data_IF_506266680155
#
_entry.id   IF_506266680155
#
_cell.length_a   1.000
_cell.length_b   1.000
_cell.length_c   1.000
_cell.angle_alpha   90.00
_cell.angle_beta   90.00
_cell.angle_gamma   90.00
#
_symmetry.space_group_name_H-M   'P 1'
#
loop_
_entity.id
_entity.type
_entity.pdbx_description
1 polymer ?
#
# COMPACT_ATOMS: atom_id res chain seq x y z
N UNK A 1 -8.44 -36.54 17.23
CA UNK A 1 -7.32 -35.88 16.86
C UNK A 1 -7.02 -34.87 17.70
N UNK A 2 -6.35 -34.47 18.07
CA UNK A 2 -6.30 -33.47 19.01
C UNK A 2 -5.98 -32.09 18.67
N UNK A 3 -6.70 -31.08 18.97
CA UNK A 3 -6.70 -29.74 18.20
C UNK A 3 -5.06 -29.25 18.26
N UNK A 4 -4.60 -28.99 17.40
CA UNK A 4 -3.07 -28.39 17.17
C UNK A 4 -2.61 -27.39 17.83
N UNK A 5 -1.79 -27.31 18.78
CA UNK A 5 -1.54 -26.39 19.25
C UNK A 5 -0.91 -25.21 19.32
N UNK A 6 -1.75 -24.03 19.32
CA UNK A 6 -1.09 -22.90 19.03
C UNK A 6 -0.04 -22.77 18.58
N UNK A 7 0.51 -22.56 17.52
CA UNK A 7 2.33 -22.36 17.16
C UNK A 7 2.56 -20.87 18.04
N UNK A 8 3.63 -20.87 18.84
CA UNK A 8 4.48 -19.59 19.27
C UNK A 8 4.42 -18.64 18.18
N UNK A 9 4.53 -17.46 19.08
CA UNK A 9 5.11 -16.54 18.06
C UNK A 9 6.92 -16.35 17.87
N UNK A 10 7.23 -15.98 16.22
CA UNK A 10 8.25 -15.62 17.03
C UNK A 10 8.68 -14.23 17.18
N UNK A 11 9.48 -13.98 18.72
CA UNK A 11 9.60 -13.28 19.57
C UNK A 11 10.17 -11.43 18.72
N UNK A 12 10.66 -11.40 17.08
CA UNK A 12 10.54 -10.60 16.76
C UNK A 12 9.56 -10.13 15.55
N UNK A 13 8.48 -11.08 15.34
CA UNK A 13 7.71 -10.57 14.33
C UNK A 13 6.73 -9.66 15.07
N UNK A 14 6.83 -9.48 16.68
CA UNK A 14 5.79 -8.67 17.04
C UNK A 14 5.43 -7.05 16.30
N UNK A 15 4.58 -6.62 16.43
CA UNK A 15 4.24 -4.85 16.17
C UNK A 15 3.90 -3.98 17.32
N UNK A 16 4.39 -2.75 17.59
CA UNK A 16 4.04 -2.19 18.11
C UNK A 16 3.25 -1.20 17.92
N UNK A 17 2.13 -1.05 17.87
CA UNK A 17 0.71 -0.31 18.14
C UNK A 17 1.00 0.95 18.43
N UNK A 18 0.75 2.43 17.66
CA UNK A 18 0.77 3.86 18.11
C UNK A 18 -1.12 3.74 18.37
N UNK A 19 -1.28 4.39 19.29
CA UNK A 19 -2.56 5.06 19.44
C UNK A 19 -3.72 4.74 18.88
N UNK A 20 -3.17 5.83 17.69
CA UNK A 20 -4.12 5.81 16.25
C UNK A 20 -4.26 5.19 15.60
N UNK A 21 -3.86 3.58 16.11
CA UNK A 21 -4.01 2.00 15.47
C UNK A 21 -5.24 1.76 16.41
N UNK A 22 -5.65 2.28 17.38
CA UNK A 22 -6.35 1.59 18.42
C UNK A 22 -7.64 2.07 17.94
N UNK A 23 -8.14 3.51 17.16
CA UNK A 23 -9.30 3.97 16.79
C UNK A 23 -10.03 3.00 15.57
N UNK A 24 -10.97 2.72 16.50
CA UNK A 24 -11.93 1.66 14.98
C UNK A 24 -12.02 0.31 15.53
N UNK A 25 -10.87 0.17 16.49
CA UNK A 25 -10.17 -1.70 16.40
C UNK A 25 -9.30 -1.93 15.86
N UNK A 26 -9.03 -0.84 14.49
CA UNK A 26 -8.33 -1.03 13.64
C UNK A 26 -6.93 -2.29 13.56
N UNK A 27 -6.10 -2.12 15.17
CA UNK A 27 -5.59 -2.93 15.27
C UNK A 27 -5.49 -4.24 14.97
N UNK A 28 -7.03 -5.11 15.17
CA UNK A 28 -7.55 -6.42 15.69
C UNK A 28 -7.83 -6.73 13.98
N UNK A 29 -7.89 -5.98 13.19
CA UNK A 29 -8.10 -6.77 11.36
C UNK A 29 -7.24 -6.01 10.90
N UNK A 30 -6.12 -5.04 10.84
CA UNK A 30 -5.45 -4.29 9.73
C UNK A 30 -4.20 -5.01 9.71
N UNK A 31 -4.00 -5.94 8.40
CA UNK A 31 -2.72 -6.25 7.90
C UNK A 31 -0.54 -5.47 8.04
N UNK A 32 -1.25 -4.26 9.09
CA UNK A 32 -0.46 -3.72 9.35
C UNK A 32 0.27 -3.62 10.82
N UNK A 33 -0.90 -4.11 11.58
CA UNK A 33 -0.90 -4.12 13.21
C UNK A 33 -1.19 -5.46 13.75
N UNK A 34 -1.96 -6.68 12.87
CA UNK A 34 -2.47 -7.87 13.26
C UNK A 34 -0.95 -8.83 13.48
N UNK A 35 -0.80 -9.38 14.35
CA UNK A 35 -0.09 -10.43 15.33
C UNK A 35 0.38 -11.59 13.42
N UNK A 36 1.67 -11.72 13.55
CA UNK A 36 2.49 -13.03 12.80
C UNK A 36 1.48 -13.88 12.47
N UNK A 37 0.32 -14.59 13.10
CA UNK A 37 -0.37 -15.65 13.16
C UNK A 37 -1.10 -15.89 11.81
N UNK A 38 -2.13 -16.89 11.75
CA UNK A 38 -2.54 -17.89 10.68
C UNK A 38 -3.04 -16.74 10.06
N UNK A 39 -4.04 -15.61 10.23
CA UNK A 39 -4.76 -14.45 9.73
C UNK A 39 -3.91 -13.68 8.86
N UNK A 40 -3.05 -13.06 9.84
CA UNK A 40 -1.81 -12.21 8.72
C UNK A 40 -1.37 -12.75 7.95
N UNK A 41 -0.80 -14.29 7.78
CA UNK A 41 0.06 -15.29 6.94
C UNK A 41 -1.16 -15.22 6.47
N UNK A 42 -2.71 -15.36 6.18
CA UNK A 42 -3.37 -15.30 5.24
C UNK A 42 -3.62 -14.42 4.60
N UNK A 43 -4.03 -13.04 4.91
CA UNK A 43 -3.91 -11.69 4.05
C UNK A 43 -2.84 -11.38 3.51
N UNK A 44 -1.54 -11.76 3.98
CA UNK A 44 -0.21 -11.18 3.37
C UNK A 44 0.03 -12.17 2.09
N UNK A 45 -0.33 -13.90 1.77
CA UNK A 45 -0.62 -14.56 1.07
C UNK A 45 -1.44 -14.02 -0.19
N UNK A 46 -2.62 -13.68 0.35
CA UNK A 46 -4.03 -13.03 -0.58
C UNK A 46 -3.09 -11.86 -1.31
N UNK A 47 -2.55 -10.95 -0.55
CA UNK A 47 -2.08 -9.39 -1.17
C UNK A 47 -0.80 -9.94 -1.88
N UNK A 48 -0.06 -10.85 -1.22
CA UNK A 48 1.03 -11.39 -2.69
C UNK A 48 0.64 -11.61 -3.99
N UNK A 49 0.34 -12.89 -3.39
CA UNK A 49 -0.19 -13.88 -4.72
C UNK A 49 -1.57 -13.58 -5.78
N UNK A 50 -2.30 -12.33 -5.22
CA UNK A 50 -3.26 -11.81 -6.03
C UNK A 50 -3.14 -10.46 -6.26
N UNK A 51 -3.56 -9.65 -5.59
CA UNK A 51 -3.48 -8.30 -5.48
C UNK A 51 -2.27 -7.55 -5.80
N UNK A 52 -1.49 -7.98 -5.37
CA UNK A 52 0.27 -7.39 -5.94
C UNK A 52 0.73 -8.53 -6.59
N UNK A 53 0.42 -9.44 -7.46
CA UNK A 53 1.23 -10.30 -8.15
C UNK A 53 1.48 -9.80 -9.45
N UNK A 54 2.43 -10.19 -10.15
CA UNK A 54 2.71 -9.56 -11.49
C UNK A 54 2.07 -9.62 -12.39
N UNK A 55 1.03 -10.21 -12.71
CA UNK A 55 -0.24 -10.33 -13.67
C UNK A 55 -1.19 -9.27 -13.24
N UNK A 56 -1.07 -9.39 -11.93
CA UNK A 56 -2.52 -8.28 -11.72
C UNK A 56 -1.55 -6.97 -12.04
N UNK A 57 -0.29 -6.85 -11.79
CA UNK A 57 0.36 -5.35 -11.89
C UNK A 57 -0.15 -5.09 -13.21
N UNK A 58 0.89 -5.80 -14.41
CA UNK A 58 0.23 -5.66 -15.63
C UNK A 58 -0.77 -5.47 -15.90
N UNK A 59 -2.28 -6.31 -15.82
CA UNK A 59 -3.20 -6.26 -15.98
C UNK A 59 -4.25 -4.49 -15.99
N UNK A 60 -3.12 -3.99 -14.54
CA UNK A 60 -3.89 -2.46 -14.06
C UNK A 60 -2.50 -1.47 -14.45
N UNK A 61 -1.83 -2.03 -15.49
CA UNK A 61 -0.79 -0.76 -16.34
C UNK A 61 -1.75 -0.15 -16.75
N UNK A 62 -2.69 -0.12 -17.79
CA UNK A 62 -3.07 0.77 -18.10
C UNK A 62 -3.37 1.81 -17.48
N UNK A 63 -3.97 1.65 -16.16
CA UNK A 63 -4.73 2.42 -15.07
C UNK A 63 -3.52 3.62 -14.55
N UNK A 64 -2.21 2.77 -14.25
CA UNK A 64 -0.98 3.66 -14.27
C UNK A 64 -0.60 4.77 -14.83
N UNK A 65 -0.39 4.19 -16.23
CA UNK A 65 0.38 5.08 -16.83
C UNK A 65 -0.63 6.44 -17.42
N UNK A 66 -1.32 6.11 -17.84
CA UNK A 66 -1.93 8.32 -17.83
C UNK A 66 -1.31 8.53 -16.44
N UNK A 67 -1.41 8.39 -15.07
CA UNK A 67 -1.08 8.57 -13.96
C UNK A 67 0.01 9.36 -14.11
N UNK A 68 0.97 8.68 -14.67
CA UNK A 68 2.77 8.98 -14.72
C UNK A 68 2.72 9.94 -16.29
N UNK A 69 1.97 9.57 -16.77
CA UNK A 69 2.10 10.91 -18.33
C UNK A 69 1.58 11.97 -17.59
N UNK A 70 0.45 12.57 -16.85
CA UNK A 70 -0.28 13.33 -16.09
C UNK A 70 0.91 14.22 -15.39
N UNK A 71 1.79 13.36 -14.68
CA UNK A 71 2.89 13.86 -13.52
C UNK A 71 3.74 14.08 -14.54
N UNK A 72 4.28 13.78 -15.96
CA UNK A 72 5.07 13.83 -16.67
C UNK A 72 4.85 15.68 -17.32
N UNK A 73 3.64 15.70 -17.53
CA UNK A 73 2.98 16.81 -18.48
C UNK A 73 2.89 18.20 -17.54
N UNK A 74 3.01 17.74 -16.40
CA UNK A 74 3.03 18.82 -14.90
C UNK A 74 4.43 19.45 -15.28
N UNK A 75 5.39 18.27 -15.01
CA UNK A 75 6.31 19.00 -14.41
C UNK A 75 6.58 19.65 -15.80
N UNK A 76 6.65 19.46 -17.25
CA UNK A 76 6.98 19.83 -18.82
C UNK A 76 6.52 21.01 -18.86
N UNK A 77 5.24 21.57 -18.30
CA UNK A 77 4.46 22.53 -18.31
C UNK A 77 5.34 23.62 -17.12
N UNK A 78 5.38 22.98 -15.75
CA UNK A 78 5.85 23.83 -14.64
C UNK A 78 7.69 24.39 -15.40
N UNK A 79 8.32 23.27 -16.48
CA UNK A 79 9.58 23.96 -17.45
C UNK A 79 9.75 25.16 -17.82
N UNK A 80 8.67 24.45 -18.86
CA UNK A 80 8.26 25.78 -19.91
C UNK A 80 7.49 27.11 -19.84
N UNK A 81 6.99 27.03 -18.30
CA UNK A 81 6.18 28.18 -17.95
C UNK A 81 7.67 29.21 -16.78
N UNK A 82 8.86 29.01 -17.94
CA UNK A 82 9.77 29.92 -16.98
C UNK A 82 10.81 29.46 -15.94
N UNK A 83 10.56 28.27 -16.40
CA UNK A 83 11.13 27.39 -14.66
C UNK A 83 10.65 27.07 -13.23
N UNK A 84 9.64 27.43 -13.17
CA UNK A 84 8.66 27.03 -11.88
C UNK A 84 9.55 26.27 -11.39
N UNK A 85 9.12 26.51 -9.90
CA UNK A 85 9.51 25.33 -9.07
C UNK A 85 8.61 24.40 -8.83
N UNK A 86 8.73 23.21 -9.01
CA UNK A 86 8.17 21.81 -9.07
C UNK A 86 8.01 21.33 -7.11
N UNK A 87 6.99 21.38 -6.34
CA UNK A 87 6.97 20.84 -5.13
C UNK A 87 6.29 19.44 -5.49
N UNK A 88 7.62 18.34 -5.48
CA UNK A 88 8.13 17.39 -5.73
C UNK A 88 6.64 16.16 -5.06
N UNK A 89 7.11 16.35 -3.54
CA UNK A 89 6.23 15.99 -2.23
C UNK A 89 4.80 15.72 -2.85
N UNK A 90 4.65 17.40 -3.17
CA UNK A 90 2.74 17.27 -3.29
C UNK A 90 2.39 17.16 -4.81
N UNK A 91 3.23 16.81 -5.61
CA UNK A 91 3.14 16.43 -6.97
C UNK A 91 2.80 15.00 -7.12
N UNK A 92 4.14 14.05 -6.41
CA UNK A 92 3.57 12.69 -5.71
C UNK A 92 2.27 12.12 -5.24
N UNK A 93 2.15 13.21 -4.17
CA UNK A 93 0.70 12.81 -3.54
C UNK A 93 -0.42 12.75 -4.29
N UNK A 94 -0.23 14.24 -4.91
CA UNK A 94 -2.07 14.27 -6.06
C UNK A 94 -1.82 12.85 -7.11
N UNK A 95 -0.37 12.71 -7.68
CA UNK A 95 -0.72 11.48 -8.73
C UNK A 95 -0.62 9.76 -8.04
N UNK A 96 -0.59 9.63 -6.86
CA UNK A 96 -0.65 8.53 -5.63
C UNK A 96 -2.13 8.36 -5.26
N UNK A 97 -2.67 9.75 -5.11
CA UNK A 97 -3.81 9.60 -4.33
C UNK A 97 -5.40 9.27 -5.46
N UNK A 98 -4.87 10.36 -6.52
CA UNK A 98 -6.20 10.60 -7.51
C UNK A 98 -6.00 9.58 -8.78
N UNK A 99 -4.68 8.32 -8.86
CA UNK A 99 -4.54 7.28 -9.33
C UNK A 99 -5.41 5.92 -8.60
N UNK A 100 -6.45 5.99 -7.65
CA UNK A 100 -7.15 5.19 -7.09
C UNK A 100 -8.72 5.84 -6.63
N UNK A 101 -9.46 5.99 -8.33
CA UNK A 101 -10.71 5.86 -8.26
C UNK A 101 -10.95 4.86 -8.61
N UNK A 102 -11.24 3.69 -7.79
CA UNK A 102 -12.08 2.36 -7.92
C UNK A 102 -13.42 2.25 -7.71
#
# INVERSE_FOLDING_TARGET
MLPSSPKPMDPFSGRTIPDTGHVFDHHKVSIVWLPALARWRNLRKVSATQIFAPQQLYATQALRQPKVQELLDHVNQCCSNGGKVVDIGRAAFITLCEGIDV
#
